data_IF_707411737534
#
_entry.id   IF_707411737534
#
_cell.length_a   1.000
_cell.length_b   1.000
_cell.length_c   1.000
_cell.angle_alpha   90.00
_cell.angle_beta   90.00
_cell.angle_gamma   90.00
#
_symmetry.space_group_name_H-M   'P 1'
#
loop_
_entity.id
_entity.type
_entity.pdbx_description
1 polymer ?
#
# COMPACT_ATOMS: atom_id res chain seq x y z
N UNK A 1 28.30 75.31 6.41
CA UNK A 1 29.72 75.45 5.97
C UNK A 1 29.90 74.17 5.83
N UNK A 2 29.80 73.03 4.84
CA UNK A 2 31.34 72.10 4.76
C UNK A 2 31.07 71.37 5.95
N UNK A 3 30.24 69.56 5.74
CA UNK A 3 31.07 68.41 5.25
C UNK A 3 32.02 67.76 5.74
N UNK A 4 31.48 66.82 6.06
CA UNK A 4 32.05 65.14 6.25
C UNK A 4 31.05 64.41 6.56
N UNK A 5 31.35 62.96 6.00
CA UNK A 5 31.80 62.46 5.22
C UNK A 5 31.05 61.10 4.81
N UNK A 6 30.36 60.81 3.52
CA UNK A 6 30.19 59.33 3.63
C UNK A 6 31.01 58.49 3.78
N UNK A 7 30.65 57.31 4.10
CA UNK A 7 30.90 55.74 4.08
C UNK A 7 29.90 54.76 4.36
N UNK A 8 29.33 53.92 3.59
CA UNK A 8 29.17 52.90 3.26
C UNK A 8 27.88 51.89 4.50
N UNK A 9 27.26 51.30 3.87
CA UNK A 9 26.44 50.38 4.53
C UNK A 9 27.17 48.93 4.24
N UNK A 10 27.76 48.41 4.83
CA UNK A 10 28.54 47.32 4.90
C UNK A 10 28.79 47.23 6.52
N UNK A 11 27.96 46.08 7.22
CA UNK A 11 27.89 45.04 8.27
C UNK A 11 26.70 44.74 8.86
N UNK A 12 25.71 44.44 7.92
CA UNK A 12 24.44 43.15 8.51
C UNK A 12 24.73 41.69 8.52
N UNK A 13 26.21 41.20 8.06
CA UNK A 13 26.18 39.84 8.02
C UNK A 13 27.39 39.51 8.89
N UNK A 14 27.15 39.97 10.16
CA UNK A 14 27.86 39.36 11.76
C UNK A 14 26.67 38.67 11.79
N UNK A 15 27.28 37.22 12.31
CA UNK A 15 27.12 36.16 13.30
C UNK A 15 26.49 36.52 14.62
N UNK A 16 25.41 36.63 15.49
CA UNK A 16 24.80 36.97 16.48
C UNK A 16 25.75 36.00 17.35
N UNK A 17 26.37 35.04 17.03
CA UNK A 17 26.31 34.09 17.75
C UNK A 17 28.28 34.09 17.85
N UNK A 18 28.71 34.45 19.36
CA UNK A 18 29.95 34.19 19.44
C UNK A 18 30.71 32.66 19.19
N UNK A 19 31.68 32.20 18.63
CA UNK A 19 31.89 30.90 18.38
C UNK A 19 32.19 30.04 19.54
N UNK A 20 31.07 29.38 20.06
CA UNK A 20 31.51 28.27 21.06
C UNK A 20 33.15 27.52 21.29
N UNK A 21 33.20 28.26 22.55
CA UNK A 21 34.77 27.46 23.11
C UNK A 21 34.95 25.89 22.99
N UNK A 22 36.06 25.92 21.94
CA UNK A 22 36.50 24.47 21.42
C UNK A 22 36.83 23.55 22.42
N UNK A 23 35.49 22.86 22.76
CA UNK A 23 35.43 21.44 24.19
C UNK A 23 34.61 20.59 22.94
N UNK A 24 36.03 19.23 22.86
CA UNK A 24 35.74 18.66 22.28
C UNK A 24 34.34 17.61 22.23
N UNK A 25 33.44 17.61 20.76
CA UNK A 25 33.79 16.24 19.58
C UNK A 25 33.22 17.18 18.34
N UNK A 26 34.22 17.27 17.57
CA UNK A 26 33.45 17.64 16.26
C UNK A 26 32.02 16.50 15.46
N UNK A 27 31.26 16.59 15.94
CA UNK A 27 30.15 16.16 15.08
C UNK A 27 30.17 16.33 13.84
N UNK A 28 31.05 15.17 13.25
CA UNK A 28 31.76 15.64 11.82
C UNK A 28 29.74 15.81 10.94
N UNK A 29 30.21 16.90 10.88
CA UNK A 29 29.06 17.50 9.59
C UNK A 29 28.96 16.51 8.29
N UNK A 30 29.01 15.02 8.21
CA UNK A 30 29.02 14.48 7.11
C UNK A 30 27.51 14.59 6.44
N UNK A 31 27.21 14.99 4.98
CA UNK A 31 26.43 15.24 3.89
C UNK A 31 25.81 13.25 4.01
N UNK A 32 24.44 13.47 3.46
CA UNK A 32 23.87 12.48 3.34
C UNK A 32 24.47 11.32 2.65
N UNK A 33 24.73 12.36 1.42
CA UNK A 33 25.70 11.54 0.74
C UNK A 33 26.94 10.43 0.40
N UNK A 34 27.85 11.41 1.50
CA UNK A 34 28.65 10.42 1.89
C UNK A 34 28.66 9.77 3.07
N UNK A 35 27.29 9.63 3.71
CA UNK A 35 27.48 8.51 4.29
C UNK A 35 27.60 7.47 4.01
N UNK A 36 26.13 7.21 2.97
CA UNK A 36 25.54 6.56 2.18
C UNK A 36 27.16 5.74 1.48
N UNK A 37 27.81 6.62 0.88
CA UNK A 37 29.01 5.84 0.28
C UNK A 37 29.93 5.65 1.14
N UNK A 38 29.98 5.92 2.71
CA UNK A 38 31.00 5.28 3.63
C UNK A 38 30.84 4.05 4.03
N UNK A 39 29.05 4.27 4.95
CA UNK A 39 28.61 3.13 5.20
C UNK A 39 27.91 2.14 4.22
N UNK A 40 27.35 2.80 3.24
CA UNK A 40 26.79 1.58 2.45
C UNK A 40 27.70 0.89 0.99
N UNK A 41 28.76 1.78 0.76
CA UNK A 41 29.78 1.26 -0.25
C UNK A 41 28.31 1.81 -1.82
N UNK A 42 28.78 1.30 -3.01
CA UNK A 42 27.96 1.64 -4.57
C UNK A 42 27.71 0.38 -4.25
N UNK A 43 26.16 0.80 -4.57
CA UNK A 43 24.92 -0.03 -4.57
C UNK A 43 25.37 -1.61 -5.87
N UNK A 44 25.72 -2.81 -5.37
CA UNK A 44 26.25 -3.53 -5.92
C UNK A 44 25.36 -4.18 -7.06
N UNK A 45 25.80 -5.15 -8.40
CA UNK A 45 24.85 -5.89 -9.38
C UNK A 45 23.91 -6.70 -8.59
N UNK A 46 24.60 -7.36 -7.19
CA UNK A 46 23.84 -8.61 -6.74
C UNK A 46 22.81 -7.94 -5.61
N UNK A 47 23.09 -6.82 -4.86
CA UNK A 47 22.22 -5.78 -4.55
C UNK A 47 20.93 -5.38 -5.08
N UNK A 48 21.52 -4.50 -6.32
CA UNK A 48 20.27 -4.27 -7.44
C UNK A 48 19.54 -5.37 -7.73
N UNK A 49 20.09 -6.59 -8.17
CA UNK A 49 19.39 -7.81 -8.69
C UNK A 49 18.32 -8.29 -7.39
N UNK A 50 18.62 -8.43 -6.01
CA UNK A 50 18.04 -8.53 -5.06
C UNK A 50 16.82 -7.92 -4.84
N UNK A 51 16.99 -6.32 -5.03
CA UNK A 51 16.23 -5.36 -4.84
C UNK A 51 14.94 -5.49 -6.13
N UNK A 52 15.57 -5.52 -7.12
CA UNK A 52 14.52 -5.83 -8.06
C UNK A 52 13.52 -7.14 -7.85
N UNK A 53 14.47 -8.31 -7.88
CA UNK A 53 13.43 -9.29 -7.51
C UNK A 53 12.60 -9.38 -6.27
N UNK A 54 13.11 -8.42 -5.04
CA UNK A 54 12.33 -8.09 -4.06
C UNK A 54 10.73 -7.49 -4.49
N UNK A 55 11.20 -6.36 -5.03
CA UNK A 55 9.96 -5.00 -5.56
C UNK A 55 9.11 -6.14 -6.16
N UNK A 56 9.59 -6.73 -7.07
CA UNK A 56 9.13 -7.97 -8.14
C UNK A 56 8.08 -8.57 -7.45
N UNK A 57 8.16 -8.90 -6.39
CA UNK A 57 7.37 -10.00 -5.58
C UNK A 57 6.45 -9.60 -4.65
N UNK A 58 7.03 -8.24 -3.70
CA UNK A 58 6.08 -7.40 -3.36
C UNK A 58 4.86 -6.75 -4.72
N UNK A 59 4.99 -6.25 -5.51
CA UNK A 59 4.25 -5.80 -6.55
C UNK A 59 3.23 -7.22 -7.15
N UNK A 60 3.36 -8.18 -7.48
CA UNK A 60 3.15 -9.29 -7.96
C UNK A 60 1.94 -9.64 -6.21
N UNK A 61 2.38 -9.48 -5.47
CA UNK A 61 1.73 -9.92 -4.25
C UNK A 61 0.44 -8.99 -4.27
N UNK A 62 0.98 -7.68 -4.23
CA UNK A 62 -0.15 -6.72 -4.34
C UNK A 62 -1.17 -6.41 -5.47
N UNK A 63 -0.58 -7.18 -6.61
CA UNK A 63 -1.69 -7.13 -8.05
C UNK A 63 -2.46 -8.66 -7.46
N UNK A 64 -2.28 -9.62 -6.97
CA UNK A 64 -2.84 -10.72 -6.73
C UNK A 64 -4.27 -10.37 -5.93
N UNK A 65 -3.70 -9.51 -4.46
CA UNK A 65 -4.75 -8.91 -3.50
C UNK A 65 -5.82 -7.91 -3.91
N UNK A 66 -5.44 -7.46 -5.51
CA UNK A 66 -5.98 -6.27 -6.08
C UNK A 66 -7.09 -7.37 -6.62
N UNK A 67 -6.44 -8.19 -7.35
CA UNK A 67 -7.79 -9.28 -8.30
C UNK A 67 -8.35 -9.82 -6.91
N UNK A 68 -8.20 -10.30 -6.17
CA UNK A 68 -8.91 -11.82 -5.16
C UNK A 68 -9.97 -10.05 -4.74
N UNK A 69 -9.78 -9.07 -3.94
CA UNK A 69 -10.34 -8.11 -3.37
C UNK A 69 -11.90 -7.61 -4.57
N UNK A 70 -11.87 -7.39 -5.85
CA UNK A 70 -12.71 -7.55 -6.89
C UNK A 70 -13.03 -8.62 -7.15
N UNK A 71 -12.40 -9.82 -7.96
CA UNK A 71 -13.35 -11.24 -7.83
C UNK A 71 -14.36 -11.41 -6.31
N UNK A 72 -13.98 -11.26 -5.11
CA UNK A 72 -14.70 -11.14 -4.39
C UNK A 72 -16.19 -10.78 -3.79
N UNK A 73 -16.02 -9.61 -4.83
CA UNK A 73 -17.43 -8.78 -4.32
C UNK A 73 -18.79 -9.29 -4.93
N UNK A 74 -19.49 -9.87 -3.91
CA UNK A 74 -20.74 -10.49 -3.98
C UNK A 74 -21.52 -9.39 -5.26
N UNK A 75 -22.12 -9.94 -5.90
CA UNK A 75 -23.23 -8.92 -7.32
C UNK A 75 -24.42 -8.73 -6.42
N UNK A 76 -25.51 -7.96 -7.28
CA UNK A 76 -26.25 -8.03 -6.88
C UNK A 76 -27.46 -8.86 -7.35
N UNK A 77 -28.41 -8.70 -6.63
CA UNK A 77 -29.14 -10.04 -7.31
C UNK A 77 -30.62 -10.11 -7.69
N UNK A 78 -30.93 -10.62 -8.30
CA UNK A 78 -32.60 -10.01 -9.35
C UNK A 78 -33.73 -11.64 -8.97
N UNK A 79 -34.83 -11.30 -9.17
CA UNK A 79 -35.96 -12.06 -8.86
C UNK A 79 -36.18 -12.51 -10.18
N UNK A 80 -36.07 -14.06 -10.67
CA UNK A 80 -36.94 -14.65 -11.98
C UNK A 80 -38.03 -14.02 -12.12
N UNK A 81 -38.30 -13.28 -13.03
CA UNK A 81 -39.85 -13.23 -14.20
C UNK A 81 -40.64 -14.39 -13.62
N UNK A 82 -42.34 -14.25 -12.70
CA UNK A 82 -42.87 -15.37 -12.85
C UNK A 82 -42.90 -16.97 -11.50
N UNK A 83 -41.48 -16.34 -11.02
CA UNK A 83 -41.58 -17.04 -9.71
C UNK A 83 -41.93 -16.31 -8.13
N UNK A 84 -42.48 -16.92 -7.14
CA UNK A 84 -42.33 -16.00 -6.12
C UNK A 84 -41.15 -16.23 -5.37
N UNK A 85 -40.52 -14.60 -5.46
CA UNK A 85 -39.54 -14.06 -4.88
C UNK A 85 -39.58 -13.23 -3.14
N UNK A 86 -39.29 -14.07 -2.35
CA UNK A 86 -39.42 -12.97 -1.18
C UNK A 86 -38.98 -12.34 -1.44
N UNK A 87 -39.28 -11.05 -1.56
CA UNK A 87 -38.28 -9.66 -1.65
C UNK A 87 -38.08 -9.10 -0.36
N UNK A 88 -38.47 -9.32 0.38
CA UNK A 88 -38.48 -9.17 1.98
C UNK A 88 -37.45 -9.92 2.23
N UNK A 89 -36.63 -11.52 1.94
CA UNK A 89 -35.87 -12.35 2.39
C UNK A 89 -34.54 -12.27 1.84
N UNK A 90 -33.69 -12.93 2.70
CA UNK A 90 -32.64 -13.38 2.38
C UNK A 90 -32.40 -14.27 1.36
N UNK A 91 -31.38 -14.31 0.34
CA UNK A 91 -31.29 -15.23 -0.79
C UNK A 91 -30.70 -16.64 -0.18
N UNK A 92 -30.31 -16.78 0.57
CA UNK A 92 -30.00 -17.61 1.42
C UNK A 92 -31.12 -18.86 1.78
N UNK A 93 -32.38 -18.51 1.90
CA UNK A 93 -33.57 -18.80 2.23
C UNK A 93 -34.47 -18.83 1.29
N UNK A 94 -34.10 -18.93 -0.09
CA UNK A 94 -35.16 -18.72 -1.20
C UNK A 94 -34.73 -19.91 -2.37
N UNK A 95 -35.19 -20.46 -3.22
CA UNK A 95 -35.23 -21.71 -4.08
C UNK A 95 -34.08 -21.12 -5.07
N UNK A 96 -33.06 -21.71 -5.31
CA UNK A 96 -32.05 -21.37 -6.47
C UNK A 96 -32.54 -21.02 -7.81
N UNK A 97 -33.91 -21.35 -8.16
CA UNK A 97 -34.49 -20.79 -9.29
C UNK A 97 -35.17 -19.80 -9.28
N UNK A 98 -35.67 -19.35 -8.10
CA UNK A 98 -36.02 -17.97 -8.17
C UNK A 98 -35.46 -17.02 -8.01
N UNK A 99 -34.41 -16.93 -8.20
CA UNK A 99 -33.31 -15.81 -8.48
C UNK A 99 -32.38 -16.01 -9.09
N UNK A 100 -31.76 -14.55 -9.78
CA UNK A 100 -30.34 -14.91 -10.57
C UNK A 100 -29.66 -13.78 -9.83
N UNK A 101 -28.40 -13.67 -10.68
CA UNK A 101 -27.53 -12.67 -10.42
C UNK A 101 -27.29 -11.82 -11.65
N UNK A 102 -27.31 -10.21 -11.25
CA UNK A 102 -27.68 -9.17 -12.02
C UNK A 102 -26.28 -9.59 -13.41
N UNK A 103 -25.47 -9.67 -13.25
CA UNK A 103 -24.83 -10.27 -13.98
C UNK A 103 -23.97 -11.44 -15.14
N UNK A 104 -24.77 -12.43 -14.30
CA UNK A 104 -24.74 -13.97 -14.43
C UNK A 104 -23.78 -14.63 -13.31
N UNK A 105 -23.51 -15.52 -13.93
CA UNK A 105 -22.40 -16.32 -13.05
C UNK A 105 -21.08 -16.18 -13.41
N UNK A 106 -20.53 -15.74 -14.63
CA UNK A 106 -19.28 -14.73 -14.28
C UNK A 106 -18.66 -13.98 -14.08
N UNK A 107 -19.78 -12.95 -13.38
CA UNK A 107 -19.64 -11.58 -12.75
C UNK A 107 -18.39 -11.81 -11.47
N UNK A 108 -18.58 -12.18 -10.81
CA UNK A 108 -17.97 -12.99 -9.88
C UNK A 108 -17.33 -14.37 -9.26
N UNK A 109 -16.15 -14.84 -9.29
CA UNK A 109 -15.88 -15.96 -7.99
C UNK A 109 -17.05 -16.21 -6.98
N UNK A 110 -17.61 -15.35 -6.57
CA UNK A 110 -18.60 -15.59 -5.82
C UNK A 110 -20.21 -15.61 -6.45
N UNK A 111 -20.59 -15.63 -7.80
CA UNK A 111 -21.65 -16.01 -8.23
C UNK A 111 -21.37 -17.06 -9.06
N UNK A 112 -20.32 -17.55 -9.19
CA UNK A 112 -19.78 -18.72 -9.71
C UNK A 112 -19.57 -19.98 -9.12
N UNK A 113 -19.20 -20.08 -7.84
CA UNK A 113 -19.17 -20.92 -6.63
C UNK A 113 -20.19 -20.82 -5.69
N UNK A 114 -21.01 -19.74 -5.77
CA UNK A 114 -22.52 -19.55 -4.69
C UNK A 114 -21.82 -19.18 -3.55
N UNK A 115 -20.40 -18.51 -3.07
CA UNK A 115 -19.92 -18.40 -2.10
C UNK A 115 -20.60 -17.46 -1.05
N UNK A 116 -22.08 -17.74 -0.70
CA UNK A 116 -22.31 -17.12 -0.29
C UNK A 116 -23.47 -17.65 1.38
N UNK A 117 -24.00 -16.83 2.07
CA UNK A 117 -24.52 -17.89 3.62
C UNK A 117 -23.84 -18.11 4.10
N UNK A 118 -23.41 -19.65 4.17
CA UNK A 118 -23.27 -20.51 5.35
C UNK A 118 -21.73 -20.51 5.03
N UNK A 119 -21.38 -20.26 3.52
CA UNK A 119 -20.23 -20.41 2.61
C UNK A 119 -19.55 -19.28 2.64
N UNK A 120 -19.79 -17.96 3.34
CA UNK A 120 -19.40 -16.81 3.10
C UNK A 120 -17.83 -16.78 3.57
N UNK A 121 -17.50 -17.77 4.66
CA UNK A 121 -16.14 -17.67 5.31
C UNK A 121 -14.99 -18.21 4.59
N UNK A 122 -15.50 -19.38 3.75
CA UNK A 122 -14.54 -19.47 2.99
C UNK A 122 -14.13 -18.71 2.00
N UNK A 123 -14.42 -17.60 1.66
CA UNK A 123 -13.20 -16.21 0.90
C UNK A 123 -12.61 -15.60 1.48
N UNK A 124 -12.99 -15.09 3.29
CA UNK A 124 -12.41 -14.49 4.07
C UNK A 124 -11.26 -15.69 4.47
N UNK A 125 -11.08 -17.06 4.45
CA UNK A 125 -10.35 -18.19 5.08
C UNK A 125 -8.89 -17.63 4.04
N UNK A 126 -9.46 -18.16 2.58
CA UNK A 126 -8.59 -18.28 1.53
C UNK A 126 -7.63 -16.87 1.68
N UNK A 127 -8.12 -15.81 2.06
CA UNK A 127 -7.23 -14.48 1.88
C UNK A 127 -6.75 -14.62 3.60
N UNK A 128 -7.22 -15.41 4.13
CA UNK A 128 -6.42 -14.79 5.43
C UNK A 128 -5.22 -16.29 5.49
N UNK A 129 -5.51 -16.76 4.87
CA UNK A 129 -4.19 -17.83 4.42
C UNK A 129 -3.30 -17.46 3.69
N UNK A 130 -3.73 -16.70 2.72
CA UNK A 130 -3.05 -15.78 1.79
C UNK A 130 -2.19 -14.94 2.73
N UNK A 131 -2.94 -13.91 2.96
CA UNK A 131 -1.42 -13.05 4.14
C UNK A 131 -1.03 -13.46 5.38
N UNK A 132 -1.01 -15.21 6.06
CA UNK A 132 -0.36 -15.75 6.96
C UNK A 132 0.69 -16.43 5.73
N UNK A 133 0.38 -16.75 4.03
CA UNK A 133 1.53 -17.24 3.50
C UNK A 133 2.88 -16.12 3.50
N UNK A 134 2.17 -15.02 3.02
CA UNK A 134 3.46 -13.68 2.78
C UNK A 134 3.99 -13.66 3.95
N UNK A 135 3.46 -13.60 5.11
CA UNK A 135 3.64 -13.18 6.42
C UNK A 135 4.96 -14.68 7.09
N UNK A 136 4.86 -15.53 7.10
CA UNK A 136 5.91 -16.90 6.72
C UNK A 136 7.24 -16.75 5.23
N UNK A 137 6.63 -16.12 4.66
CA UNK A 137 7.34 -16.31 3.28
C UNK A 137 8.25 -14.95 3.44
N UNK A 138 8.47 -14.34 4.00
CA UNK A 138 9.08 -13.42 4.51
C UNK A 138 10.22 -13.45 5.47
N UNK A 139 10.56 -15.05 6.12
CA UNK A 139 11.12 -15.38 7.20
C UNK A 139 12.14 -15.85 6.60
#
# INVERSE_FOLDING_TARGET
>A
MAEISSSHPHDLRSPILSPPFKNKTETEKICIDDMFQKYCGEFGKWQLKHFILTSLAWGLQAFHSMVMIFTDREPDWKCVSGMECSAGGSVCSMSPESWEWTGGKAASTVSEWSLICSDKYKVGLVQAVFFVGCTIGLE
#
